data_IF_646609940357
#
_entry.id   IF_646609940357
#
_cell.length_a   1.000
_cell.length_b   1.000
_cell.length_c   1.000
_cell.angle_alpha   90.00
_cell.angle_beta   90.00
_cell.angle_gamma   90.00
#
_symmetry.space_group_name_H-M   'P 1'
#
loop_
_entity.id
_entity.type
_entity.pdbx_description
1 polymer ?
#
# COMPACT_ATOMS: atom_id res chain seq x y z
N UNK A 1 -30.37 -38.92 2.34
CA UNK A 1 -30.12 -38.02 2.87
C UNK A 1 -30.36 -36.55 3.38
N UNK A 2 -31.09 -36.20 2.38
CA UNK A 2 -32.10 -34.99 2.51
C UNK A 2 -33.30 -35.43 3.86
N UNK A 3 -34.24 -36.19 3.64
CA UNK A 3 -35.35 -36.66 4.59
C UNK A 3 -34.83 -36.70 6.11
N UNK A 4 -33.66 -36.68 6.51
CA UNK A 4 -33.01 -36.56 7.96
C UNK A 4 -32.71 -35.62 8.41
N UNK A 5 -32.51 -34.41 6.94
CA UNK A 5 -32.05 -32.98 7.74
C UNK A 5 -33.55 -32.27 8.01
N UNK A 6 -34.39 -32.86 7.20
CA UNK A 6 -36.19 -32.16 7.46
C UNK A 6 -36.48 -32.44 8.98
N UNK A 7 -36.54 -33.78 8.83
CA UNK A 7 -36.86 -34.62 10.26
C UNK A 7 -36.44 -34.18 11.33
N UNK A 8 -34.73 -33.39 11.14
CA UNK A 8 -34.16 -32.70 12.50
C UNK A 8 -34.60 -31.62 12.40
N UNK A 9 -34.99 -30.81 11.47
CA UNK A 9 -35.39 -29.18 11.62
C UNK A 9 -36.80 -29.25 12.34
N UNK A 10 -37.28 -30.43 11.87
CA UNK A 10 -39.09 -30.21 12.45
C UNK A 10 -39.14 -30.62 13.73
N UNK A 11 -38.01 -31.64 14.63
CA UNK A 11 -37.81 -31.84 15.96
C UNK A 11 -37.56 -30.18 16.44
N UNK A 12 -36.37 -29.50 15.78
CA UNK A 12 -36.11 -28.36 16.28
C UNK A 12 -36.90 -27.48 16.66
N UNK A 13 -37.90 -27.32 15.96
CA UNK A 13 -38.57 -26.16 15.96
C UNK A 13 -39.96 -27.13 16.75
N UNK A 14 -40.03 -27.90 16.85
CA UNK A 14 -41.20 -28.64 18.00
C UNK A 14 -40.87 -28.53 19.39
N UNK A 15 -39.32 -28.42 19.59
CA UNK A 15 -39.03 -28.52 20.94
C UNK A 15 -38.52 -26.95 21.41
N UNK A 16 -38.08 -26.15 20.71
CA UNK A 16 -38.62 -24.09 20.62
C UNK A 16 -40.20 -24.33 21.25
N UNK A 17 -40.92 -24.67 20.38
CA UNK A 17 -42.16 -24.48 20.60
C UNK A 17 -42.92 -24.60 22.15
N UNK A 18 -42.08 -25.82 22.14
CA UNK A 18 -42.30 -26.23 23.67
C UNK A 18 -41.49 -25.58 24.72
N UNK A 19 -40.45 -25.20 24.36
CA UNK A 19 -40.03 -24.23 25.55
C UNK A 19 -40.74 -23.14 25.51
N UNK A 20 -41.28 -22.53 24.93
CA UNK A 20 -41.73 -21.03 24.60
C UNK A 20 -43.33 -20.86 25.79
N UNK A 21 -43.74 -22.44 25.43
CA UNK A 21 -45.60 -22.22 25.86
C UNK A 21 -44.65 -22.98 27.53
N UNK A 22 -43.31 -23.52 27.76
CA UNK A 22 -43.17 -23.17 29.31
C UNK A 22 -42.66 -22.33 30.19
N UNK A 23 -42.41 -21.38 29.24
CA UNK A 23 -41.98 -19.84 29.76
C UNK A 23 -43.16 -19.30 29.90
N UNK A 24 -44.00 -19.49 29.22
CA UNK A 24 -45.37 -18.67 29.84
C UNK A 24 -46.27 -19.22 30.79
N UNK A 25 -45.82 -20.22 31.51
CA UNK A 25 -46.61 -20.64 32.73
C UNK A 25 -45.38 -20.62 33.57
N UNK A 26 -45.03 -19.56 34.13
CA UNK A 26 -44.47 -19.68 35.61
C UNK A 26 -44.86 -18.84 36.50
N UNK A 27 -44.63 -18.57 38.40
CA UNK A 27 -45.74 -18.27 38.74
C UNK A 27 -45.09 -16.83 39.21
N UNK A 28 -46.32 -16.07 39.00
CA UNK A 28 -46.15 -14.29 39.92
C UNK A 28 -45.93 -14.37 40.95
N UNK A 29 -44.65 -13.97 41.85
CA UNK A 29 -44.29 -13.92 43.19
C UNK A 29 -44.92 -11.67 43.79
N UNK A 30 -46.15 -12.03 43.98
CA UNK A 30 -46.60 -10.52 44.79
C UNK A 30 -45.18 -10.06 46.14
N UNK A 31 -44.61 -8.94 45.99
CA UNK A 31 -44.33 -8.17 47.20
C UNK A 31 -44.36 -6.62 46.88
N UNK A 32 -44.37 -5.91 48.25
CA UNK A 32 -45.42 -4.56 47.90
C UNK A 32 -44.55 -3.33 48.27
N UNK A 33 -45.11 -2.02 47.81
CA UNK A 33 -44.56 -0.63 48.63
C UNK A 33 -45.42 0.05 48.53
N UNK A 34 -45.43 0.89 49.49
CA UNK A 34 -46.59 1.91 50.01
C UNK A 34 -45.71 3.46 49.84
N UNK A 35 -45.93 4.48 51.20
CA UNK A 35 -47.16 5.02 50.96
C UNK A 35 -46.75 6.72 50.30
N UNK A 36 -47.79 7.49 50.30
CA UNK A 36 -47.85 9.11 50.41
C UNK A 36 -49.26 9.37 50.06
N UNK A 37 -50.20 9.85 51.07
CA UNK A 37 -50.31 10.50 51.85
C UNK A 37 -51.36 11.94 51.40
N UNK A 38 -52.52 11.90 51.58
CA UNK A 38 -52.88 13.20 52.35
C UNK A 38 -53.85 14.22 50.43
N UNK A 39 -55.33 13.96 50.46
CA UNK A 39 -56.21 14.97 50.28
C UNK A 39 -57.68 14.78 50.68
N UNK A 40 -57.95 14.76 51.74
CA UNK A 40 -59.42 14.80 52.26
C UNK A 40 -60.68 15.38 51.92
N UNK A 41 -61.53 14.90 51.69
CA UNK A 41 -62.98 15.77 51.72
C UNK A 41 -63.30 15.95 49.97
N UNK A 42 -64.01 15.95 49.03
CA UNK A 42 -64.95 15.83 48.63
C UNK A 42 -66.02 14.86 47.79
N UNK A 43 -66.47 14.48 48.81
CA UNK A 43 -67.82 13.85 48.38
C UNK A 43 -67.81 11.94 47.59
N UNK A 44 -68.31 11.20 48.46
CA UNK A 44 -68.63 10.21 48.12
C UNK A 44 -69.66 9.26 47.42
N UNK A 45 -69.36 10.20 45.88
CA UNK A 45 -70.07 9.66 44.42
C UNK A 45 -69.15 8.75 43.70
N UNK A 46 -67.62 9.20 44.05
CA UNK A 46 -66.64 8.73 43.16
C UNK A 46 -65.93 7.22 43.54
N UNK A 47 -67.07 6.59 44.46
CA UNK A 47 -66.55 5.35 45.08
C UNK A 47 -67.01 3.92 44.40
N UNK A 48 -68.21 4.36 43.42
CA UNK A 48 -68.81 3.38 42.89
C UNK A 48 -68.38 2.98 41.29
N UNK A 49 -67.65 4.00 40.84
CA UNK A 49 -66.51 3.29 39.68
C UNK A 49 -65.54 3.27 39.14
N UNK A 50 -64.88 3.11 40.14
CA UNK A 50 -62.99 2.29 40.07
C UNK A 50 -63.30 0.60 40.55
N UNK A 51 -64.02 0.02 39.51
CA UNK A 51 -64.27 -1.33 39.67
C UNK A 51 -63.39 -2.00 38.60
N UNK A 52 -62.86 -2.98 38.70
CA UNK A 52 -62.57 -3.46 37.69
C UNK A 52 -63.67 -4.26 36.84
N UNK A 53 -63.44 -4.42 35.48
CA UNK A 53 -64.37 -4.87 34.53
C UNK A 53 -64.78 -6.42 34.92
N UNK A 54 -63.81 -7.20 34.70
CA UNK A 54 -63.83 -8.66 35.47
C UNK A 54 -64.73 -8.37 36.99
N UNK A 55 -64.83 -7.62 37.92
CA UNK A 55 -65.59 -7.86 39.02
C UNK A 55 -67.09 -7.10 38.65
N UNK A 56 -67.59 -6.45 37.66
CA UNK A 56 -68.60 -5.76 37.09
C UNK A 56 -69.51 -7.37 37.01
N UNK A 57 -68.68 -8.39 35.90
CA UNK A 57 -69.26 -8.99 35.73
C UNK A 57 -69.39 -10.44 35.84
N UNK A 58 -68.34 -10.42 36.95
CA UNK A 58 -68.89 -11.17 38.32
C UNK A 58 -70.08 -11.22 39.34
N UNK A 59 -70.37 -10.00 39.69
CA UNK A 59 -70.99 -9.77 40.31
C UNK A 59 -72.78 -9.43 39.54
N UNK A 60 -72.17 -9.23 38.45
CA UNK A 60 -73.80 -9.83 37.05
C UNK A 60 -73.83 -11.32 37.60
N UNK A 61 -73.03 -12.26 37.42
CA UNK A 61 -73.07 -13.57 36.95
C UNK A 61 -73.59 -13.91 38.54
N UNK A 62 -73.19 -13.48 39.44
CA UNK A 62 -73.82 -13.71 41.15
C UNK A 62 -75.50 -13.05 41.26
N UNK A 63 -75.64 -12.36 40.21
CA UNK A 63 -77.35 -12.14 40.98
C UNK A 63 -77.88 -12.62 39.52
N UNK A 64 -77.56 -13.33 38.64
CA UNK A 64 -78.01 -14.14 37.17
C UNK A 64 -78.72 -15.28 38.08
N UNK A 65 -77.39 -15.84 38.98
CA UNK A 65 -78.01 -17.21 39.74
C UNK A 65 -78.55 -17.24 41.37
N UNK A 66 -78.82 -15.82 41.65
CA UNK A 66 -79.91 -15.44 42.12
C UNK A 66 -81.08 -15.05 41.39
N UNK A 67 -81.24 -14.45 40.72
CA UNK A 67 -82.26 -14.68 39.68
C UNK A 67 -83.06 -16.06 38.90
N UNK A 68 -82.01 -16.72 38.51
CA UNK A 68 -82.44 -18.35 38.72
C UNK A 68 -83.39 -19.10 39.17
N UNK A 69 -83.46 -18.99 40.54
CA UNK A 69 -83.85 -19.71 41.48
C UNK A 69 -85.29 -18.69 41.75
N UNK A 70 -85.30 -17.62 41.22
CA UNK A 70 -86.72 -16.85 41.57
C UNK A 70 -87.14 -16.90 40.52
N UNK A 71 -86.98 -16.50 39.41
CA UNK A 71 -87.90 -16.12 38.09
C UNK A 71 -89.55 -17.03 37.50
N UNK A 72 -89.26 -18.57 38.28
CA UNK A 72 -90.30 -19.38 37.75
C UNK A 72 -90.90 -19.49 39.14
N UNK A 73 -90.95 -18.21 40.15
CA UNK A 73 -91.66 -18.15 41.51
C UNK A 73 -92.22 -17.10 41.88
N UNK A 74 -93.49 -17.49 41.86
CA UNK A 74 -93.68 -16.25 42.73
C UNK A 74 -93.87 -16.14 44.35
N UNK A 75 -94.20 -15.20 44.76
CA UNK A 75 -94.04 -15.17 46.60
C UNK A 75 -94.55 -15.91 47.10
N UNK A 76 -94.58 -16.74 48.21
CA UNK A 76 -95.28 -17.72 49.21
C UNK A 76 -96.62 -16.82 49.56
N UNK A 77 -97.66 -17.16 48.96
CA UNK A 77 -99.13 -16.78 50.05
C UNK A 77 -99.13 -17.53 50.94
N UNK A 78 -98.68 -17.12 52.30
CA UNK A 78 -98.87 -17.86 53.55
C UNK A 78 -99.94 -17.28 54.04
N UNK A 79 -100.55 -18.24 54.30
CA UNK A 79 -102.21 -18.41 55.31
C UNK A 79 -101.90 -18.62 56.50
N UNK A 80 -102.17 -17.88 57.33
CA UNK A 80 -101.84 -17.76 58.68
C UNK A 80 -103.24 -18.48 60.09
N UNK A 81 -104.48 -18.56 59.04
CA UNK A 81 -105.90 -19.07 59.84
C UNK A 81 -106.18 -20.45 59.91
N UNK A 82 -106.88 -20.61 60.64
CA UNK A 82 -107.92 -21.91 61.14
C UNK A 82 -109.09 -21.92 61.29
N UNK A 83 -109.91 -22.61 60.69
CA UNK A 83 -111.50 -22.62 61.02
C UNK A 83 -112.48 -22.49 59.99
N UNK A 84 -113.65 -22.05 59.83
CA UNK A 84 -114.64 -21.87 58.68
C UNK A 84 -114.50 -20.55 58.28
N UNK A 85 -113.80 -19.18 58.68
CA UNK A 85 -113.83 -18.48 57.88
C UNK A 85 -111.79 -18.73 56.65
N UNK A 86 -111.81 -19.96 57.37
CA UNK A 86 -110.55 -20.43 55.95
C UNK A 86 -111.05 -20.80 55.53
N UNK A 87 -111.93 -21.43 54.97
CA UNK A 87 -113.01 -22.41 54.14
C UNK A 87 -113.41 -21.12 53.04
N UNK A 88 -114.08 -19.77 53.04
CA UNK A 88 -114.40 -18.83 52.75
C UNK A 88 -112.85 -18.01 52.11
N UNK A 89 -112.32 -17.91 52.70
CA UNK A 89 -110.54 -17.08 52.32
C UNK A 89 -110.10 -18.17 51.63
N UNK A 90 -110.57 -19.74 51.69
CA UNK A 90 -109.67 -20.34 50.27
C UNK A 90 -110.33 -20.34 49.10
N UNK A 91 -112.49 -20.11 49.50
CA UNK A 91 -113.28 -20.35 47.98
C UNK A 91 -112.87 -18.99 47.85
N UNK A 92 -112.45 -17.51 48.15
CA UNK A 92 -112.30 -16.40 47.55
C UNK A 92 -110.82 -16.23 46.72
N UNK A 93 -110.05 -16.94 47.50
CA UNK A 93 -108.60 -17.12 46.91
C UNK A 93 -108.37 -17.74 46.15
N UNK A 94 -109.56 -19.07 45.54
CA UNK A 94 -109.43 -19.70 44.17
C UNK A 94 -110.64 -18.72 43.06
N UNK A 95 -111.26 -18.24 43.50
CA UNK A 95 -111.83 -17.43 42.44
C UNK A 95 -110.39 -16.16 42.32
N UNK A 96 -109.66 -15.55 42.56
CA UNK A 96 -109.02 -14.54 42.88
C UNK A 96 -107.45 -15.56 42.10
N UNK A 97 -107.19 -16.47 42.37
CA UNK A 97 -106.30 -17.38 41.86
C UNK A 97 -106.43 -17.79 40.19
N UNK A 98 -107.81 -17.87 39.93
CA UNK A 98 -107.98 -17.90 38.74
C UNK A 98 -107.84 -16.34 37.58
N UNK A 99 -108.63 -15.51 38.33
CA UNK A 99 -108.12 -14.32 37.82
C UNK A 99 -107.13 -13.81 37.64
N UNK A 100 -106.16 -14.42 38.18
CA UNK A 100 -104.78 -13.67 38.51
C UNK A 100 -103.79 -14.56 37.74
N UNK A 101 -104.57 -15.91 37.49
CA UNK A 101 -103.61 -16.12 36.67
C UNK A 101 -102.98 -16.09 35.34
N UNK A 102 -103.35 -14.92 34.69
CA UNK A 102 -102.51 -14.83 33.19
C UNK A 102 -101.84 -14.02 33.80
N UNK A 103 -101.68 -12.58 35.08
CA UNK A 103 -101.01 -12.13 35.49
C UNK A 103 -99.70 -12.83 36.25
N UNK A 104 -99.79 -13.81 36.78
CA UNK A 104 -98.89 -14.50 37.19
C UNK A 104 -97.64 -15.41 35.89
N UNK A 105 -98.86 -15.64 35.35
CA UNK A 105 -97.86 -16.42 33.68
C UNK A 105 -97.27 -15.04 32.82
N UNK A 106 -97.83 -14.27 33.06
CA UNK A 106 -97.18 -12.53 32.35
C UNK A 106 -95.86 -12.28 33.22
N UNK A 107 -95.91 -12.06 34.51
CA UNK A 107 -94.71 -11.76 35.50
C UNK A 107 -92.91 -12.80 34.87
N UNK A 108 -94.14 -14.42 35.73
CA UNK A 108 -93.13 -15.62 35.05
C UNK A 108 -92.40 -15.46 33.45
N UNK A 109 -93.02 -15.21 32.79
CA UNK A 109 -92.63 -14.94 31.47
C UNK A 109 -91.88 -13.29 30.83
N UNK A 110 -91.86 -12.29 32.07
CA UNK A 110 -91.31 -11.38 31.81
C UNK A 110 -90.27 -11.74 32.64
N UNK A 111 -90.01 -11.93 34.04
CA UNK A 111 -88.89 -12.60 34.52
C UNK A 111 -87.88 -13.44 33.85
N UNK A 112 -88.17 -14.38 33.18
CA UNK A 112 -88.51 -14.85 31.81
C UNK A 112 -87.17 -14.53 30.53
N UNK A 113 -87.75 -13.47 29.85
CA UNK A 113 -87.20 -12.61 29.14
C UNK A 113 -86.18 -11.81 29.42
N UNK A 114 -86.25 -11.15 30.84
CA UNK A 114 -85.10 -10.69 31.43
C UNK A 114 -83.89 -11.09 31.91
N UNK A 115 -84.33 -12.12 32.20
CA UNK A 115 -83.14 -13.42 32.94
C UNK A 115 -82.60 -13.62 31.62
N UNK A 116 -82.91 -14.10 30.39
CA UNK A 116 -82.33 -14.78 29.27
C UNK A 116 -81.73 -13.50 28.69
N UNK A 117 -81.96 -12.53 28.46
CA UNK A 117 -81.77 -10.96 27.86
C UNK A 117 -80.47 -11.08 29.00
N UNK A 118 -80.47 -10.81 30.37
CA UNK A 118 -79.43 -10.58 31.00
C UNK A 118 -78.19 -11.44 30.84
N UNK A 119 -78.56 -13.06 30.93
CA UNK A 119 -77.76 -13.90 30.43
C UNK A 119 -77.15 -14.05 28.67
N UNK A 120 -77.66 -13.23 27.81
CA UNK A 120 -77.32 -12.99 26.56
C UNK A 120 -76.64 -11.52 26.53
N UNK A 121 -76.75 -10.60 27.44
CA UNK A 121 -75.90 -9.75 27.33
C UNK A 121 -74.63 -10.05 28.15
N UNK A 122 -74.41 -10.58 29.88
CA UNK A 122 -73.61 -11.06 30.47
C UNK A 122 -72.53 -11.80 29.35
N UNK A 123 -73.24 -13.13 28.60
CA UNK A 123 -72.12 -13.32 27.80
C UNK A 123 -71.38 -12.74 26.52
N UNK A 124 -72.13 -12.26 25.77
CA UNK A 124 -72.00 -11.12 25.23
C UNK A 124 -70.59 -10.02 25.52
N UNK A 125 -70.45 -9.54 26.74
CA UNK A 125 -69.60 -8.82 27.35
C UNK A 125 -68.59 -9.15 27.91
N UNK A 126 -68.48 -10.89 28.05
CA UNK A 126 -67.23 -11.53 28.74
C UNK A 126 -66.42 -11.98 26.84
N UNK A 127 -67.34 -12.37 26.76
CA UNK A 127 -66.50 -12.55 25.11
C UNK A 127 -65.94 -11.24 24.58
N UNK A 128 -66.70 -9.82 24.44
CA UNK A 128 -65.91 -8.45 24.67
C UNK A 128 -64.31 -8.31 25.19
N UNK A 129 -64.99 -8.61 26.41
CA UNK A 129 -63.57 -8.61 27.31
C UNK A 129 -62.50 -9.48 27.10
N UNK A 130 -63.00 -11.11 26.56
CA UNK A 130 -61.94 -11.64 26.47
C UNK A 130 -61.19 -11.09 24.87
N UNK A 131 -61.78 -10.74 23.83
CA UNK A 131 -61.51 -10.22 22.67
C UNK A 131 -60.77 -8.96 22.94
N UNK A 132 -60.66 -7.78 23.82
CA UNK A 132 -59.77 -7.12 24.81
C UNK A 132 -58.77 -7.31 24.72
N UNK A 133 -58.47 -8.39 25.79
CA UNK A 133 -57.51 -8.63 26.64
C UNK A 133 -56.93 -9.26 25.12
N UNK A 134 -57.13 -10.19 24.09
CA UNK A 134 -56.00 -10.91 23.32
C UNK A 134 -55.55 -9.98 22.38
N UNK A 135 -56.87 -8.61 21.52
CA UNK A 135 -55.80 -7.45 21.01
C UNK A 135 -54.70 -6.64 21.95
N UNK A 136 -54.93 -6.27 23.24
CA UNK A 136 -53.95 -5.84 24.05
C UNK A 136 -52.64 -7.01 23.84
N UNK A 137 -52.65 -7.31 24.18
CA UNK A 137 -51.43 -8.80 24.09
C UNK A 137 -51.13 -9.07 22.42
N UNK A 138 -51.85 -8.67 21.35
CA UNK A 138 -51.31 -9.30 20.30
C UNK A 138 -50.35 -7.31 19.83
N UNK A 139 -50.98 -6.41 20.38
CA UNK A 139 -50.34 -4.92 20.39
C UNK A 139 -49.16 -4.87 21.43
N UNK A 140 -48.77 -5.67 22.91
CA UNK A 140 -47.72 -5.73 23.28
C UNK A 140 -46.63 -6.67 22.62
N UNK A 141 -47.23 -7.59 21.59
CA UNK A 141 -46.62 -8.38 21.19
C UNK A 141 -46.22 -7.60 19.98
N UNK A 142 -47.12 -6.86 19.42
CA UNK A 142 -46.18 -5.78 18.13
C UNK A 142 -45.36 -5.00 18.42
N UNK A 143 -45.14 -4.40 19.44
CA UNK A 143 -44.45 -3.31 20.25
C UNK A 143 -43.07 -3.81 20.57
N UNK A 144 -42.68 -5.18 21.22
CA UNK A 144 -41.89 -5.57 21.10
C UNK A 144 -41.56 -6.26 19.78
N UNK A 145 -42.12 -7.00 18.48
CA UNK A 145 -41.25 -7.05 17.42
C UNK A 145 -40.87 -5.71 16.74
N UNK A 146 -41.61 -4.72 17.04
CA UNK A 146 -41.03 -3.53 16.80
C UNK A 146 -39.93 -3.00 17.18
N UNK A 147 -39.91 -2.97 18.58
CA UNK A 147 -38.84 -2.09 19.54
C UNK A 147 -37.43 -3.18 18.81
N UNK A 148 -37.66 -4.60 18.49
CA UNK A 148 -36.70 -6.06 17.82
C UNK A 148 -36.33 -5.50 16.60
N UNK A 149 -36.98 -4.96 16.12
CA UNK A 149 -36.53 -4.75 14.65
C UNK A 149 -35.51 -3.18 14.48
N UNK A 150 -36.00 -2.40 15.10
CA UNK A 150 -35.53 -0.91 15.52
C UNK A 150 -33.95 -1.16 15.94
N UNK A 151 -34.18 -2.51 16.98
CA UNK A 151 -32.46 -2.32 17.37
C UNK A 151 -31.52 -3.21 16.27
N UNK A 152 -32.39 -4.30 15.45
CA UNK A 152 -31.84 -4.94 14.36
C UNK A 152 -31.22 -4.21 13.34
N UNK A 153 -31.89 -3.04 12.65
CA UNK A 153 -32.16 -1.92 11.81
C UNK A 153 -30.44 -1.38 12.82
N UNK A 154 -30.83 -0.65 13.92
CA UNK A 154 -29.32 0.28 14.51
C UNK A 154 -28.32 -0.19 14.67
N UNK A 155 -28.29 -2.06 14.76
CA UNK A 155 -26.96 -2.95 14.68
C UNK A 155 -26.60 -2.74 13.23
N UNK A 156 -27.27 -3.39 12.31
CA UNK A 156 -26.89 -3.35 10.95
C UNK A 156 -26.42 -1.71 10.54
N UNK A 157 -27.51 -0.92 10.65
CA UNK A 157 -26.38 0.45 10.56
C UNK A 157 -24.93 0.84 10.94
N UNK A 158 -25.08 0.26 12.33
CA UNK A 158 -23.66 0.22 12.96
C UNK A 158 -22.45 -0.40 12.15
N UNK A 159 -23.09 -1.62 11.87
CA UNK A 159 -22.12 -2.74 11.33
C UNK A 159 -21.74 -2.11 9.80
N UNK A 160 -22.59 -1.60 9.26
CA UNK A 160 -22.79 -0.70 7.87
C UNK A 160 -21.23 0.65 8.06
N UNK A 161 -21.48 1.23 8.64
CA UNK A 161 -20.57 2.49 9.15
C UNK A 161 -19.57 1.95 9.47
N UNK A 162 -19.11 0.43 10.51
CA UNK A 162 -17.69 -0.13 10.64
C UNK A 162 -17.40 -0.89 9.23
N UNK A 163 -18.20 -1.23 8.19
CA UNK A 163 -17.56 -1.95 7.21
C UNK A 163 -17.00 -0.32 6.25
N UNK A 164 -17.95 0.25 6.41
CA UNK A 164 -17.16 1.72 5.18
C UNK A 164 -16.07 2.52 5.75
N UNK A 165 -15.67 2.36 7.03
CA UNK A 165 -14.86 2.99 8.22
C UNK A 165 -13.48 2.03 7.19
N UNK A 166 -13.47 0.86 7.79
CA UNK A 166 -12.87 -0.08 6.95
C UNK A 166 -12.09 -0.29 5.58
N UNK A 167 -13.37 -0.36 4.59
CA UNK A 167 -13.17 -0.15 2.77
C UNK A 167 -12.23 1.72 3.09
N UNK A 168 -12.83 2.45 3.44
CA UNK A 168 -12.16 3.66 3.42
C UNK A 168 -10.95 3.52 3.94
N UNK A 169 -10.26 3.14 5.28
CA UNK A 169 -8.94 2.52 5.60
C UNK A 169 -8.05 2.33 4.44
N UNK A 170 -9.04 1.30 3.96
CA UNK A 170 -7.72 0.16 3.17
C UNK A 170 -7.75 1.03 2.02
N UNK A 171 -8.77 1.85 1.13
CA UNK A 171 -8.35 2.22 -0.12
C UNK A 171 -7.39 3.18 0.74
N UNK A 172 -7.31 3.92 1.73
CA UNK A 172 -6.25 4.83 1.74
C UNK A 172 -4.88 4.18 2.01
N UNK A 173 -4.63 2.89 2.56
CA UNK A 173 -3.39 2.05 2.60
C UNK A 173 -2.94 1.47 1.36
N UNK A 174 -3.97 1.33 0.58
CA UNK A 174 -3.39 1.03 -0.50
C UNK A 174 -2.81 2.35 -1.82
N UNK A 175 -3.45 3.90 -1.66
CA UNK A 175 -2.86 4.99 -1.72
C UNK A 175 -1.54 4.99 -1.42
N UNK A 176 -1.49 4.81 -0.70
CA UNK A 176 -0.09 5.17 0.65
C UNK A 176 0.97 3.93 -0.31
N UNK A 177 0.71 2.82 -0.27
CA UNK A 177 1.12 1.96 -1.10
C UNK A 177 2.11 2.08 -2.41
N UNK A 178 0.86 2.08 -2.96
CA UNK A 178 0.82 2.70 -4.54
C UNK A 178 2.13 3.68 -4.54
N UNK A 179 1.81 5.24 -3.79
CA UNK A 179 2.61 5.99 -3.94
C UNK A 179 4.25 5.62 -3.14
N UNK A 180 4.12 4.69 -2.49
CA UNK A 180 5.56 4.44 -1.73
C UNK A 180 6.18 3.78 -3.20
N UNK A 181 5.70 2.85 -4.05
CA UNK A 181 6.00 2.22 -5.03
C UNK A 181 6.46 2.74 -6.23
N UNK A 182 5.94 4.06 -6.43
CA UNK A 182 6.53 4.51 -7.61
C UNK A 182 7.32 5.63 -6.84
N UNK A 183 7.30 5.92 -5.55
CA UNK A 183 8.36 6.68 -5.31
C UNK A 183 9.80 5.78 -5.13
N UNK A 184 9.16 4.37 -4.77
CA UNK A 184 10.67 3.38 -5.37
C UNK A 184 11.37 3.53 -6.78
N UNK A 185 10.34 3.18 -7.30
CA UNK A 185 10.35 3.46 -9.20
C UNK A 185 11.20 4.30 -9.35
N UNK A 186 10.70 5.56 -9.33
CA UNK A 186 11.62 6.70 -9.16
C UNK A 186 13.19 7.07 -9.06
N UNK A 187 13.01 6.34 -7.64
CA UNK A 187 14.58 6.38 -7.23
C UNK A 187 15.33 5.00 -7.81
N UNK A 188 14.88 3.98 -8.33
CA UNK A 188 15.36 2.87 -8.80
C UNK A 188 15.82 3.86 -10.66
N UNK A 189 14.76 4.68 -10.68
CA UNK A 189 15.34 5.00 -12.65
C UNK A 189 16.49 6.06 -12.24
N UNK A 190 16.20 6.83 -11.47
CA UNK A 190 17.52 7.61 -11.09
C UNK A 190 19.00 7.33 -10.52
N UNK A 191 19.40 6.57 -9.64
CA UNK A 191 19.94 5.51 -9.44
C UNK A 191 20.44 5.14 -11.32
N UNK A 192 19.85 4.07 -11.40
CA UNK A 192 20.26 3.12 -13.30
C UNK A 192 20.96 4.91 -13.98
N UNK A 193 19.99 6.08 -14.07
CA UNK A 193 20.62 6.99 -14.91
C UNK A 193 21.78 7.66 -14.10
N UNK A 194 21.95 7.72 -12.97
CA UNK A 194 23.20 7.96 -12.65
C UNK A 194 24.18 6.99 -12.96
N UNK A 195 24.10 5.82 -12.25
CA UNK A 195 25.23 4.66 -13.04
C UNK A 195 25.60 4.59 -14.34
N UNK A 196 24.49 4.60 -14.98
CA UNK A 196 25.40 5.26 -16.41
C UNK A 196 26.01 6.40 -16.82
N UNK A 197 25.70 7.45 -16.37
CA UNK A 197 26.45 8.09 -16.31
C UNK A 197 27.74 8.13 -16.03
N UNK A 198 27.76 7.90 -14.83
CA UNK A 198 29.04 7.21 -13.73
C UNK A 198 30.19 6.96 -15.16
N UNK A 199 29.56 5.14 -15.54
CA UNK A 199 30.10 4.27 -16.04
C UNK A 199 30.29 5.08 -17.90
N UNK A 200 29.46 5.78 -18.35
CA UNK A 200 30.08 6.60 -19.43
C UNK A 200 31.31 7.83 -18.91
N UNK A 201 31.22 7.92 -18.09
CA UNK A 201 32.01 9.47 -17.69
C UNK A 201 33.55 8.39 -17.33
N UNK A 202 33.57 7.59 -16.74
CA UNK A 202 34.58 6.39 -16.31
C UNK A 202 34.92 5.70 -17.67
N UNK A 203 35.03 4.94 -18.70
CA UNK A 203 34.33 5.07 -20.02
C UNK A 203 35.66 5.81 -20.52
N UNK A 204 34.51 7.06 -21.43
CA UNK A 204 36.00 8.25 -21.63
C UNK A 204 36.69 8.78 -21.01
N UNK A 205 37.07 8.50 -19.68
CA UNK A 205 38.52 9.24 -18.89
C UNK A 205 39.38 8.16 -19.24
N UNK A 206 38.70 6.79 -19.24
CA UNK A 206 40.08 5.67 -19.57
C UNK A 206 40.55 5.29 -20.96
N UNK A 207 39.34 5.88 -21.98
CA UNK A 207 39.64 6.42 -23.24
C UNK A 207 41.14 7.76 -23.00
N UNK A 208 40.69 8.71 -22.71
CA UNK A 208 41.59 9.96 -22.64
C UNK A 208 42.79 9.34 -22.09
N UNK A 209 42.99 8.80 -20.86
CA UNK A 209 44.26 8.54 -20.24
C UNK A 209 45.23 7.30 -21.63
N UNK A 210 44.51 6.41 -22.03
CA UNK A 210 44.92 5.26 -22.75
C UNK A 210 45.31 5.97 -24.06
N UNK A 211 44.69 7.07 -24.51
CA UNK A 211 45.21 8.28 -25.95
C UNK A 211 46.76 9.06 -25.21
N UNK A 212 46.71 9.29 -24.29
CA UNK A 212 47.52 9.99 -23.32
C UNK A 212 48.87 9.68 -23.44
N UNK A 213 48.63 7.99 -22.78
CA UNK A 213 49.96 6.90 -22.92
C UNK A 213 50.39 6.60 -23.98
N UNK A 214 49.29 6.97 -25.36
CA UNK A 214 49.74 5.92 -26.48
C UNK A 214 50.50 7.38 -27.37
N UNK A 215 49.92 8.26 -27.09
CA UNK A 215 51.04 9.47 -27.71
C UNK A 215 51.95 9.90 -26.83
N UNK A 216 52.28 9.89 -25.13
CA UNK A 216 53.32 9.75 -24.47
C UNK A 216 54.72 8.68 -25.15
N UNK A 217 54.52 7.47 -25.21
CA UNK A 217 54.93 6.19 -25.81
C UNK A 217 55.22 6.76 -27.59
N UNK A 218 54.75 7.20 -28.01
CA UNK A 218 55.03 7.59 -29.68
C UNK A 218 55.97 8.84 -29.46
N UNK A 219 56.15 9.49 -28.26
CA UNK A 219 56.98 11.04 -28.38
C UNK A 219 58.33 10.42 -27.52
N UNK A 220 57.97 9.25 -26.98
CA UNK A 220 59.72 8.34 -26.47
C UNK A 220 60.18 7.76 -27.60
N UNK A 221 59.46 6.86 -28.45
CA UNK A 221 59.98 6.27 -29.47
C UNK A 221 60.34 7.17 -30.66
N UNK A 222 59.64 8.33 -30.86
CA UNK A 222 60.37 8.98 -31.85
C UNK A 222 61.93 9.56 -31.19
N UNK A 223 61.53 10.22 -29.79
CA UNK A 223 63.15 10.90 -28.96
C UNK A 223 63.98 9.72 -28.98
N UNK A 224 63.57 8.91 -29.01
CA UNK A 224 64.54 7.40 -29.11
C UNK A 224 65.46 7.55 -30.50
N UNK A 225 64.37 7.01 -31.44
CA UNK A 225 64.92 7.44 -32.91
C UNK A 225 65.81 8.56 -33.36
N UNK A 226 65.40 9.46 -32.78
CA UNK A 226 66.08 10.99 -33.30
C UNK A 226 67.28 10.57 -32.44
N UNK A 227 67.53 10.31 -31.34
CA UNK A 227 68.82 10.44 -30.81
C UNK A 227 69.63 9.22 -31.22
N UNK A 228 69.19 7.58 -31.77
CA UNK A 228 69.99 7.21 -32.49
C UNK A 228 70.58 7.85 -34.15
N UNK A 229 69.84 8.44 -34.49
CA UNK A 229 69.99 9.32 -35.51
C UNK A 229 70.75 10.03 -35.50
N UNK A 230 70.92 11.22 -34.50
CA UNK A 230 71.85 12.10 -33.99
C UNK A 230 73.12 11.46 -33.73
N UNK A 231 73.55 10.32 -33.00
CA UNK A 231 74.32 9.40 -32.65
C UNK A 231 75.48 8.89 -33.53
N UNK A 232 74.52 8.71 -35.17
CA UNK A 232 74.58 8.23 -35.89
C UNK A 232 75.19 9.10 -37.08
N UNK A 233 74.93 10.63 -37.06
CA UNK A 233 75.73 11.17 -37.71
C UNK A 233 76.43 12.09 -37.24
N UNK A 234 77.31 12.27 -35.43
CA UNK A 234 77.97 12.35 -34.80
C UNK A 234 79.11 11.44 -35.27
N UNK A 235 79.01 9.92 -35.16
CA UNK A 235 79.65 9.22 -35.46
C UNK A 235 80.21 9.07 -36.81
N UNK A 236 79.26 9.37 -37.97
CA UNK A 236 79.93 9.49 -39.44
C UNK A 236 80.89 10.84 -39.60
N UNK A 237 80.52 11.95 -39.05
CA UNK A 237 81.18 12.84 -38.79
C UNK A 237 82.18 12.79 -38.45
N UNK A 238 82.93 12.29 -37.55
CA UNK A 238 84.11 11.78 -36.43
C UNK A 238 84.96 11.08 -37.74
N UNK A 239 84.17 9.86 -38.29
CA UNK A 239 84.75 9.09 -39.11
C UNK A 239 85.13 9.82 -40.24
N UNK A 240 84.65 10.98 -40.59
CA UNK A 240 85.14 11.63 -41.69
C UNK A 240 86.15 12.65 -41.51
N UNK A 241 86.40 13.18 -40.27
CA UNK A 241 87.11 14.21 -40.20
C UNK A 241 88.55 13.18 -39.32
N UNK A 242 88.24 11.79 -38.82
CA UNK A 242 89.64 11.08 -39.03
C UNK A 242 89.85 10.74 -40.25
N UNK A 243 89.35 10.75 -40.85
CA UNK A 243 89.76 10.33 -42.89
C UNK A 243 90.51 11.56 -43.19
N UNK A 244 89.91 12.69 -43.03
CA UNK A 244 90.43 14.13 -43.51
C UNK A 244 92.29 14.33 -42.62
N UNK A 245 91.84 13.61 -41.11
CA UNK A 245 92.80 14.05 -40.52
C UNK A 245 93.74 13.22 -41.35
N UNK A 246 93.60 11.73 -41.44
CA UNK A 246 94.50 11.13 -41.96
C UNK A 246 95.30 11.45 -43.54
N UNK A 247 94.37 11.73 -44.28
CA UNK A 247 94.58 12.49 -45.88
C UNK A 247 95.35 13.70 -44.94
N UNK A 248 94.92 14.48 -44.70
CA UNK A 248 96.49 16.09 -44.55
C UNK A 248 97.52 15.15 -43.82
N UNK A 249 97.75 14.29 -43.09
CA UNK A 249 98.79 13.57 -42.62
C UNK A 249 99.74 12.73 -43.47
N UNK A 250 98.91 12.27 -44.40
CA UNK A 250 99.73 11.84 -45.73
C UNK A 250 100.09 12.83 -46.95
N UNK A 251 99.46 13.68 -46.55
CA UNK A 251 99.97 14.66 -47.71
C UNK A 251 101.15 15.76 -47.08
N UNK A 252 100.90 15.79 -46.33
CA UNK A 252 102.29 16.57 -45.28
C UNK A 252 103.12 15.95 -44.99
N UNK A 253 103.51 14.59 -45.16
CA UNK A 253 104.34 13.18 -45.51
C UNK A 253 105.01 13.43 -46.86
N UNK A 254 103.98 13.40 -47.31
CA UNK A 254 104.38 13.43 -49.43
C UNK A 254 104.82 14.98 -49.52
N UNK A 255 104.42 15.73 -49.12
CA UNK A 255 105.01 16.85 -49.17
C UNK A 255 106.49 17.33 -48.30
N UNK A 256 106.65 16.62 -47.48
CA UNK A 256 107.96 16.55 -46.70
C UNK A 256 108.99 15.61 -48.05
N UNK A 257 108.35 14.51 -48.44
CA UNK A 257 109.03 13.66 -49.24
C UNK A 257 109.34 14.22 -50.48
N UNK A 258 108.50 15.46 -51.02
CA UNK A 258 108.64 16.17 -52.02
C UNK A 258 109.97 17.12 -52.14
N UNK A 259 110.06 17.78 -51.01
CA UNK A 259 111.17 19.05 -50.55
C UNK A 259 111.89 18.22 -50.40
N UNK A 260 112.51 17.01 -49.58
CA UNK A 260 113.68 16.73 -49.40
C UNK A 260 114.39 15.91 -50.46
N UNK A 261 113.13 15.48 -51.74
CA UNK A 261 114.01 14.69 -53.38
C UNK A 261 114.56 16.34 -54.11
N UNK A 262 113.40 17.63 -53.74
CA UNK A 262 113.82 18.63 -54.87
C UNK A 262 115.12 19.36 -54.17
N UNK A 263 115.42 19.24 -52.92
CA UNK A 263 116.45 19.40 -51.98
C UNK A 263 117.99 19.11 -52.54
N UNK A 264 117.70 17.41 -52.43
CA UNK A 264 118.83 16.71 -53.30
C UNK A 264 119.16 16.87 -54.78
N UNK A 265 117.61 17.19 -55.41
CA UNK A 265 117.99 17.59 -56.62
C UNK A 265 119.26 18.99 -57.36
N UNK A 266 118.54 19.56 -56.41
CA UNK A 266 119.47 21.21 -56.16
C UNK A 266 120.36 20.95 -56.02
N UNK A 267 121.05 19.97 -54.77
CA UNK A 267 122.26 19.41 -54.48
C UNK A 267 123.10 18.82 -55.79
N UNK A 268 122.62 18.02 -56.18
CA UNK A 268 123.14 16.72 -56.94
C UNK A 268 123.50 18.06 -58.29
N UNK A 269 122.26 19.16 -58.92
CA UNK A 269 122.82 20.03 -60.06
C UNK A 269 124.03 21.17 -59.70
N UNK A 270 123.99 21.68 -58.11
CA UNK A 270 124.97 22.18 -57.45
C UNK A 270 126.85 21.57 -58.22
N UNK A 271 126.31 20.20 -57.64
CA UNK A 271 127.56 19.54 -57.96
C UNK A 271 127.78 19.39 -59.39
N UNK A 272 126.95 19.07 -60.01
CA UNK A 272 127.42 18.97 -61.72
C UNK A 272 127.31 20.91 -62.31
N UNK A 273 127.33 21.24 -61.87
CA UNK A 273 127.59 22.93 -61.94
C UNK A 273 128.78 22.91 -62.08
N UNK A 274 129.04 22.74 -60.47
CA UNK A 274 130.93 23.24 -60.25
C UNK A 274 131.47 21.83 -60.75
N UNK A 275 131.34 20.81 -61.43
CA UNK A 275 131.92 19.86 -62.85
C UNK A 275 131.81 20.76 -63.38
N UNK A 276 131.15 21.01 -64.23
CA UNK A 276 130.89 21.84 -65.67
C UNK A 276 131.31 22.88 -65.43
N UNK A 277 131.84 23.79 -63.74
CA UNK A 277 132.79 25.08 -64.16
C UNK A 277 134.31 24.48 -64.15
N UNK A 278 134.24 23.41 -63.42
CA UNK A 278 135.80 23.00 -63.61
C UNK A 278 136.66 22.66 -64.30
N UNK A 279 135.40 22.04 -64.85
CA UNK A 279 135.80 21.27 -67.03
C UNK A 279 135.96 22.86 -67.83
N UNK A 280 135.05 23.74 -67.50
CA UNK A 280 135.25 24.98 -68.42
C UNK A 280 136.06 25.37 -67.75
N UNK A 281 136.55 25.57 -66.84
CA UNK A 281 138.41 26.58 -66.19
C UNK A 281 139.40 25.51 -66.48
N UNK A 282 139.23 24.50 -66.34
CA UNK A 282 140.50 23.45 -67.23
C UNK A 282 140.48 23.70 -68.76
N UNK A 283 139.24 23.84 -69.28
CA UNK A 283 139.39 23.85 -70.28
C UNK A 283 140.04 25.20 -70.92
N UNK A 284 139.73 26.29 -70.40
CA UNK A 284 140.02 27.93 -70.47
C UNK A 284 141.85 27.60 -70.34
N UNK A 285 142.16 26.80 -69.20
CA UNK A 285 143.72 26.71 -68.91
C UNK A 285 144.34 25.95 -70.05
N UNK A 286 143.78 25.09 -70.88
CA UNK A 286 144.55 24.52 -71.53
C UNK A 286 144.13 25.24 -73.34
N UNK A 287 143.23 25.86 -73.21
CA UNK A 287 143.37 26.77 -74.17
C UNK A 287 144.26 27.98 -74.18
N UNK A 288 144.46 28.68 -72.78
CA UNK A 288 145.49 29.95 -72.43
C UNK A 288 146.75 28.31 -72.86
N UNK A 289 147.20 27.78 -72.70
CA UNK A 289 148.72 27.25 -72.80
C UNK A 289 148.75 27.16 -73.97
N UNK A 290 147.72 26.59 -74.93
CA UNK A 290 147.72 25.95 -76.68
C UNK A 290 147.66 27.83 -77.06
N UNK A 291 147.42 29.22 -76.83
CA UNK A 291 147.52 30.43 -76.92
C UNK A 291 148.67 30.63 -76.68
N UNK A 292 149.68 30.69 -75.66
CA UNK A 292 150.65 30.78 -75.28
C UNK A 292 151.98 29.81 -76.26
N UNK A 293 151.63 28.72 -76.11
CA UNK A 293 152.39 28.17 -77.28
C UNK A 293 152.21 28.44 -78.93
N UNK A 294 150.70 29.31 -79.48
CA UNK A 294 151.03 29.98 -80.55
C UNK A 294 151.65 31.09 -80.65
N UNK A 295 151.07 32.24 -79.36
CA UNK A 295 151.90 33.06 -79.00
C UNK A 295 153.58 33.41 -79.14
N UNK A 296 154.44 32.28 -78.44
CA UNK A 296 156.06 31.41 -78.68
C UNK A 296 155.83 31.17 -79.86
N UNK A 297 154.77 30.26 -80.53
CA UNK A 297 155.57 30.17 -82.10
C UNK A 297 155.48 31.44 -82.88
N UNK A 298 154.87 32.42 -82.71
CA UNK A 298 154.73 33.73 -83.36
C UNK A 298 155.83 34.10 -83.09
N UNK A 299 156.32 34.91 -81.77
CA UNK A 299 157.28 35.24 -80.74
C UNK A 299 158.97 34.65 -81.72
N UNK A 300 158.25 33.51 -82.37
CA UNK A 300 160.01 32.50 -83.05
C UNK A 300 159.88 33.32 -84.62
N UNK A 301 158.81 33.42 -85.08
CA UNK A 301 158.87 33.62 -86.32
C UNK A 301 159.15 35.16 -86.97
N UNK A 302 159.11 36.01 -85.53
CA UNK A 302 159.10 37.33 -85.81
C UNK A 302 160.62 38.39 -85.43
N UNK A 303 161.84 37.05 -85.47
CA UNK A 303 163.28 38.04 -85.43
C UNK A 303 164.06 37.17 -86.39
N UNK A 304 163.69 37.98 -87.58
CA UNK A 304 165.48 38.01 -88.58
C UNK A 304 166.56 38.74 -88.01
#
# INVERSE_FOLDING_TARGET
MVDHEVEDTLREIRERVLAESAQAAGPLAVQPNGPAANGADAGQAAQANGRAPGEALARLQANLATTERAWSRLPPLVSYRRGLAARLELWVKRQIKRAAHWFTWEQVNFNSAVHHALGDAHEALAAHEQRLAAHEHKMVAHEQAAARAEADIAALSASFRQLRSEADNGRARLSELQARLAAAESRFDGALAQLRHALAAGVEQLRAEARALAEETRAEQHAFVEGIRTDQRALAEGLRDEQRAQIQARAAELLSEMRERAERLLEEQRVCFKQLSLEVGEAAVTHDRARRQIETRLEALEKP
#
